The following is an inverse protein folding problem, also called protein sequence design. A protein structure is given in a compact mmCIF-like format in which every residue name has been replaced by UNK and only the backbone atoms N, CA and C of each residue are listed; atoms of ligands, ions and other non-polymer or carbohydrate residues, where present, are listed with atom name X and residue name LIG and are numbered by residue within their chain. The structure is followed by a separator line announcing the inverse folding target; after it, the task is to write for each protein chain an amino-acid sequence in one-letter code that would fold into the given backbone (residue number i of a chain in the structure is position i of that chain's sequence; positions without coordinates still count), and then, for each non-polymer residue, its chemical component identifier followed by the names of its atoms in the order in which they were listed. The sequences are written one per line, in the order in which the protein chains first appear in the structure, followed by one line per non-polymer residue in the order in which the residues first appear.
data_IF_809151045146
#
_entry.id   IF_809151045146
#
_cell.length_a   1.000
_cell.length_b   1.000
_cell.length_c   1.000
_cell.angle_alpha   90.00
_cell.angle_beta   90.00
_cell.angle_gamma   90.00
#
_symmetry.space_group_name_H-M   'P 1'
#
loop_
_entity.id
_entity.type
_entity.pdbx_description
1 polymer ?
#
# COMPACT_ATOMS: atom_id res chain seq x y z
N UNK A 1 16.27 -68.42 43.17
CA UNK A 1 16.35 -67.03 42.28
C UNK A 1 15.28 -66.73 41.82
N UNK A 2 13.48 -66.78 42.47
CA UNK A 2 12.04 -66.74 41.73
C UNK A 2 11.70 -65.23 42.74
N UNK A 3 12.26 -65.46 44.43
CA UNK A 3 11.46 -64.52 45.04
C UNK A 3 11.74 -62.94 45.14
N UNK A 4 13.27 -62.65 44.42
CA UNK A 4 13.66 -61.42 44.41
C UNK A 4 12.82 -60.13 42.69
N UNK A 5 12.05 -61.73 41.95
CA UNK A 5 11.81 -60.82 40.98
C UNK A 5 10.17 -60.35 41.41
N UNK A 6 9.45 -61.51 41.85
CA UNK A 6 8.11 -61.36 42.28
C UNK A 6 8.10 -60.30 43.50
N UNK A 7 9.11 -60.27 44.53
CA UNK A 7 9.02 -59.52 45.41
C UNK A 7 9.29 -57.70 44.65
N UNK A 8 9.66 -57.64 43.73
CA UNK A 8 10.41 -56.60 42.91
C UNK A 8 8.89 -56.20 41.72
N UNK A 9 8.05 -57.04 41.33
CA UNK A 9 6.61 -56.21 40.54
C UNK A 9 5.71 -56.19 41.70
N UNK A 10 5.43 -56.82 42.40
CA UNK A 10 4.30 -56.23 44.13
C UNK A 10 4.72 -54.83 44.33
N UNK A 11 6.19 -54.54 44.73
CA UNK A 11 6.40 -53.49 45.17
C UNK A 11 5.96 -52.00 43.45
N UNK A 12 6.38 -52.57 42.40
CA UNK A 12 6.17 -51.90 41.52
C UNK A 12 4.30 -51.41 41.19
N UNK A 13 3.78 -52.68 41.74
CA UNK A 13 1.99 -52.18 41.48
C UNK A 13 1.67 -51.60 42.54
N UNK A 14 2.29 -51.66 43.40
CA UNK A 14 1.93 -50.95 45.03
C UNK A 14 1.97 -49.81 44.84
N UNK A 15 3.30 -49.31 43.97
CA UNK A 15 3.81 -47.62 43.81
C UNK A 15 2.77 -46.50 42.62
N UNK A 16 2.44 -47.67 41.66
CA UNK A 16 1.12 -47.02 40.80
C UNK A 16 -0.07 -47.18 41.44
N UNK A 17 -0.48 -47.62 42.22
CA UNK A 17 -1.76 -47.37 43.26
C UNK A 17 -1.92 -46.57 44.18
N UNK A 18 -1.08 -46.05 44.80
CA UNK A 18 -0.99 -44.98 46.07
C UNK A 18 -0.57 -43.36 45.12
N UNK A 19 -0.33 -42.83 44.07
CA UNK A 19 -0.20 -41.78 43.75
C UNK A 19 -1.47 -40.74 43.37
N UNK A 20 -1.37 -39.70 44.40
CA UNK A 20 -2.51 -39.15 44.66
C UNK A 20 -2.61 -38.22 42.89
N UNK A 21 -3.81 -38.37 41.92
CA UNK A 21 -4.10 -37.10 41.65
C UNK A 21 -4.10 -35.85 41.99
N UNK A 22 -3.35 -35.21 41.53
CA UNK A 22 -4.23 -33.34 41.45
C UNK A 22 -3.26 -32.82 40.89
N UNK A 23 -3.53 -31.86 39.68
CA UNK A 23 -3.07 -30.61 39.47
C UNK A 23 -1.81 -30.19 38.85
N UNK A 24 -1.40 -30.69 37.37
CA UNK A 24 -0.80 -30.06 36.59
C UNK A 24 -1.42 -28.97 36.39
N UNK A 25 -1.51 -27.71 36.37
CA UNK A 25 -1.73 -26.39 36.11
C UNK A 25 -0.35 -26.23 35.99
N UNK A 26 -0.03 -26.88 34.70
CA UNK A 26 1.16 -26.15 33.83
C UNK A 26 1.07 -25.07 33.41
N UNK A 27 1.46 -24.36 34.05
CA UNK A 27 1.79 -22.60 33.11
C UNK A 27 1.27 -22.64 31.75
N UNK A 28 0.06 -22.19 31.18
CA UNK A 28 -0.15 -22.13 29.69
C UNK A 28 0.95 -21.06 29.27
N UNK A 29 2.05 -21.78 28.41
CA UNK A 29 2.55 -20.99 27.66
C UNK A 29 1.28 -20.49 26.83
N UNK A 30 1.72 -19.20 26.38
CA UNK A 30 0.40 -18.59 25.72
C UNK A 30 0.81 -19.95 24.37
N UNK A 31 -1.02 -20.46 24.20
CA UNK A 31 -0.83 -21.02 23.31
C UNK A 31 -0.56 -20.57 21.46
N UNK A 32 0.41 -20.84 20.79
CA UNK A 32 0.81 -20.47 19.72
C UNK A 32 -0.80 -20.90 19.19
N UNK A 33 -1.21 -19.75 18.68
CA UNK A 33 -2.78 -19.66 18.09
C UNK A 33 -2.34 -21.12 17.29
N UNK A 34 -3.23 -22.03 17.69
CA UNK A 34 -2.67 -22.97 16.17
C UNK A 34 -3.44 -22.48 15.23
N UNK A 35 -2.86 -21.83 13.89
CA UNK A 35 -3.49 -21.30 13.29
C UNK A 35 -5.14 -21.77 12.41
N UNK A 36 -5.86 -21.62 12.69
CA UNK A 36 -7.45 -21.68 12.54
C UNK A 36 -7.23 -22.19 11.62
N UNK A 37 -7.99 -23.15 10.98
CA UNK A 37 -7.95 -23.44 9.42
C UNK A 37 -8.02 -22.39 9.08
N UNK A 38 -7.23 -22.02 7.74
CA UNK A 38 -7.58 -21.05 6.88
C UNK A 38 -8.79 -21.19 5.85
N UNK A 39 -9.69 -20.68 6.47
CA UNK A 39 -11.19 -21.55 5.90
C UNK A 39 -10.85 -20.65 4.03
N UNK A 40 -11.38 -21.71 3.07
CA UNK A 40 -10.76 -21.86 1.78
C UNK A 40 -12.08 -20.27 1.95
N UNK A 41 -11.25 -19.21 1.11
CA UNK A 41 -11.71 -18.17 0.94
C UNK A 41 -13.19 -17.89 0.43
N UNK A 42 -13.96 -17.13 -0.14
CA UNK A 42 -15.19 -17.59 -0.31
C UNK A 42 -14.61 -17.14 -1.75
N UNK A 43 -15.17 -18.00 -3.13
CA UNK A 43 -14.59 -17.78 -4.66
C UNK A 43 -15.04 -16.26 -4.62
N UNK A 44 -13.89 -15.81 -5.00
CA UNK A 44 -13.72 -14.18 -5.68
C UNK A 44 -14.64 -13.90 -6.63
N UNK A 45 -15.71 -13.40 -6.36
CA UNK A 45 -16.67 -12.44 -7.61
C UNK A 45 -15.40 -11.98 -8.24
N UNK A 46 -16.23 -11.89 -9.61
CA UNK A 46 -15.65 -10.82 -10.93
C UNK A 46 -15.80 -9.24 -10.31
N UNK A 47 -16.52 -8.66 -9.49
CA UNK A 47 -16.69 -7.74 -8.71
C UNK A 47 -15.48 -7.65 -7.87
N UNK A 48 -15.45 -8.39 -6.93
CA UNK A 48 -14.02 -8.15 -6.31
C UNK A 48 -12.98 -8.59 -6.83
N UNK A 49 -12.95 -9.13 -8.17
CA UNK A 49 -11.65 -9.08 -9.02
C UNK A 49 -11.52 -7.57 -9.47
N UNK A 50 -12.18 -7.18 -10.23
CA UNK A 50 -12.24 -5.63 -10.61
C UNK A 50 -12.00 -4.76 -9.16
N UNK A 51 -12.09 -4.74 -8.18
CA UNK A 51 -12.07 -3.92 -7.48
C UNK A 51 -10.49 -4.11 -6.83
N UNK A 52 -9.93 -5.06 -6.56
CA UNK A 52 -8.76 -5.10 -6.11
C UNK A 52 -7.90 -5.47 -6.98
N UNK A 53 -8.23 -5.76 -8.22
CA UNK A 53 -7.31 -5.21 -9.46
C UNK A 53 -7.05 -4.18 -9.29
N UNK A 54 -4.73 -4.29 -9.36
CA UNK A 54 -4.41 -2.74 -9.39
C UNK A 54 -4.70 -2.44 -10.96
N UNK A 55 -3.76 -1.11 -10.38
CA UNK A 55 -4.37 0.22 -11.76
C UNK A 55 -3.54 -0.08 -13.14
N UNK A 56 -4.10 -0.24 -13.97
CA UNK A 56 -3.55 -0.92 -15.46
C UNK A 56 -3.06 0.38 -16.10
N UNK A 57 -1.88 0.81 -15.59
CA UNK A 57 -1.24 2.07 -15.71
C UNK A 57 0.33 1.75 -16.71
N UNK A 58 0.63 2.26 -17.85
CA UNK A 58 1.55 1.92 -18.37
C UNK A 58 3.12 2.55 -17.63
N UNK A 59 2.73 3.91 -16.85
CA UNK A 59 3.84 4.08 -16.25
C UNK A 59 3.62 4.82 -15.11
N UNK A 60 4.18 5.07 -14.07
CA UNK A 60 4.11 5.98 -13.28
C UNK A 60 4.57 7.52 -13.27
N UNK A 61 4.05 8.74 -13.02
CA UNK A 61 4.85 9.91 -13.27
C UNK A 61 5.70 10.13 -11.58
N UNK A 62 6.74 9.90 -11.83
CA UNK A 62 7.69 10.51 -10.52
C UNK A 62 7.91 11.48 -9.94
N UNK A 63 8.12 12.31 -9.10
CA UNK A 63 8.48 13.68 -9.15
C UNK A 63 9.56 14.26 -7.85
N UNK A 64 10.33 14.98 -8.59
CA UNK A 64 11.76 15.14 -7.77
C UNK A 64 11.76 17.01 -7.37
N UNK A 65 12.98 17.59 -6.67
CA UNK A 65 13.02 19.02 -6.76
C UNK A 65 13.55 19.04 -7.93
N UNK A 66 13.78 18.65 -9.14
CA UNK A 66 14.24 19.17 -10.14
C UNK A 66 12.53 19.08 -11.39
N UNK A 67 11.60 18.25 -11.13
CA UNK A 67 10.69 17.92 -11.66
C UNK A 67 10.16 16.69 -12.15
N UNK A 68 9.32 16.60 -13.14
CA UNK A 68 8.41 15.28 -13.37
C UNK A 68 9.22 14.32 -13.91
N UNK A 69 8.61 13.05 -13.88
CA UNK A 69 9.36 11.89 -14.92
C UNK A 69 8.78 11.12 -14.67
N UNK A 70 8.66 9.97 -16.12
CA UNK A 70 7.95 8.89 -16.73
C UNK A 70 8.64 7.39 -16.04
N UNK A 71 8.27 7.03 -14.55
CA UNK A 71 9.11 5.92 -14.20
C UNK A 71 10.23 5.69 -13.39
N UNK A 72 11.10 5.50 -14.25
CA UNK A 72 12.77 5.91 -14.14
C UNK A 72 13.19 6.27 -15.35
N UNK A 73 12.57 7.01 -16.16
CA UNK A 73 13.16 7.84 -17.30
C UNK A 73 14.00 8.72 -16.66
N UNK A 74 15.10 9.20 -17.85
CA UNK A 74 15.97 10.22 -17.26
C UNK A 74 15.53 11.72 -17.93
N UNK A 75 14.48 11.78 -18.61
CA UNK A 75 14.06 12.95 -19.21
C UNK A 75 12.72 13.80 -17.95
N UNK A 76 13.49 14.71 -17.48
CA UNK A 76 12.36 15.82 -16.93
C UNK A 76 11.71 16.38 -17.83
N UNK A 77 10.51 16.41 -17.23
CA UNK A 77 9.59 17.64 -17.49
C UNK A 77 9.15 18.69 -16.47
N UNK A 78 9.02 19.89 -17.02
CA UNK A 78 8.30 21.14 -16.01
C UNK A 78 6.95 20.89 -15.72
N UNK A 79 6.43 20.07 -16.58
CA UNK A 79 5.36 19.90 -16.27
C UNK A 79 4.57 18.90 -17.62
N UNK A 80 3.40 17.93 -16.89
CA UNK A 80 2.45 16.92 -18.01
C UNK A 80 1.21 17.54 -17.77
N UNK A 81 0.65 17.63 -18.46
CA UNK A 81 -0.86 17.89 -19.03
C UNK A 81 -1.68 16.59 -18.93
N UNK A 82 -2.95 16.36 -18.06
CA UNK A 82 -3.30 15.11 -17.64
C UNK A 82 -5.27 15.34 -17.79
N UNK A 83 -6.12 14.58 -18.28
CA UNK A 83 -7.25 13.96 -17.99
C UNK A 83 -7.53 13.25 -16.09
N UNK A 84 -8.32 13.56 -15.58
CA UNK A 84 -8.29 13.02 -14.22
C UNK A 84 -9.64 13.31 -13.59
N UNK A 85 -10.22 11.83 -13.46
CA UNK A 85 -11.26 12.19 -12.81
C UNK A 85 -11.16 11.13 -11.20
N UNK A 86 -11.85 11.83 -10.44
CA UNK A 86 -11.85 11.54 -8.74
C UNK A 86 -12.11 10.03 -7.98
N UNK A 87 -12.99 9.61 -9.18
CA UNK A 87 -13.82 8.00 -9.19
C UNK A 87 -12.37 7.12 -9.60
N UNK A 88 -11.85 7.22 -10.31
CA UNK A 88 -10.44 6.29 -10.48
C UNK A 88 -9.65 6.40 -9.64
N UNK A 89 -9.51 7.05 -8.17
CA UNK A 89 -8.70 6.86 -7.34
C UNK A 89 -8.71 4.96 -6.30
N UNK A 90 -7.50 5.18 -5.95
CA UNK A 90 -7.39 4.01 -4.91
C UNK A 90 -6.88 4.59 -3.76
N UNK A 91 -7.92 4.56 -2.99
CA UNK A 91 -6.84 5.02 -1.44
C UNK A 91 -6.81 3.69 -0.73
N UNK A 92 -5.23 3.79 0.09
CA UNK A 92 -5.10 2.93 0.93
C UNK A 92 -3.90 3.21 1.51
N UNK A 93 -2.65 2.52 1.57
CA UNK A 93 -1.42 2.18 2.59
C UNK A 93 -0.43 1.94 2.20
N UNK A 94 0.95 2.49 2.26
CA UNK A 94 1.92 2.07 2.00
C UNK A 94 3.36 1.95 3.53
N UNK A 95 3.47 0.98 3.07
CA UNK A 95 4.51 0.67 4.44
C UNK A 95 5.97 1.01 3.05
N UNK A 96 6.94 1.50 3.75
CA UNK A 96 8.34 1.98 3.96
C UNK A 96 9.27 1.31 4.77
N UNK A 97 9.97 0.56 3.90
CA UNK A 97 10.94 -1.18 4.98
C UNK A 97 12.14 -0.62 4.04
N UNK A 98 13.54 0.01 5.12
CA UNK A 98 14.62 -0.17 4.72
C UNK A 98 14.93 -1.40 4.88
N UNK A 99 15.76 -2.40 3.66
CA UNK A 99 16.53 -3.46 3.90
C UNK A 99 17.64 -3.23 3.60
N UNK A 100 18.83 -3.98 3.93
CA UNK A 100 20.41 -3.93 3.63
C UNK A 100 20.10 -4.01 2.14
N UNK A 101 19.16 -4.99 1.10
CA UNK A 101 18.73 -5.04 0.18
C UNK A 101 18.65 -3.46 -1.03
N UNK A 102 18.06 -2.57 0.25
CA UNK A 102 17.83 -1.18 -0.54
C UNK A 102 15.84 -1.03 0.07
N UNK A 103 15.22 -0.33 -0.72
CA UNK A 103 14.07 0.10 0.08
C UNK A 103 13.03 -0.82 -0.40
N UNK A 104 12.05 -1.30 0.04
CA UNK A 104 10.99 -2.17 -0.06
C UNK A 104 9.37 -0.97 0.17
N UNK A 105 8.67 -0.66 -0.85
CA UNK A 105 7.77 -0.48 -0.54
C UNK A 105 6.19 -1.94 -0.60
N UNK A 106 5.13 -1.54 0.70
CA UNK A 106 4.47 -2.62 0.59
C UNK A 106 3.15 -2.25 0.56
N UNK A 107 2.11 -2.72 0.18
CA UNK A 107 0.64 -1.54 -0.43
C UNK A 107 -0.59 -2.46 -0.11
N UNK A 108 -1.44 -1.92 0.60
CA UNK A 108 -2.92 -2.42 0.94
C UNK A 108 -3.94 -1.57 0.50
N UNK A 109 -5.04 -1.65 -0.03
CA UNK A 109 -5.76 -0.91 -0.23
C UNK A 109 -7.19 -1.38 0.48
N UNK A 110 -7.28 -2.64 1.26
CA UNK A 110 -8.24 -2.22 2.72
C UNK A 110 -8.11 -2.06 3.44
N UNK A 111 -6.97 -2.14 3.90
CA UNK A 111 -6.30 -2.15 5.42
C UNK A 111 -5.77 -3.41 5.88
N UNK A 112 -6.25 -4.37 5.40
CA UNK A 112 -6.18 -6.03 6.07
C UNK A 112 -5.44 -6.68 5.65
N UNK A 113 -5.16 -6.73 3.89
CA UNK A 113 -4.73 -7.48 3.29
C UNK A 113 -3.48 -7.04 2.62
N UNK A 114 -2.32 -7.26 2.94
CA UNK A 114 -1.45 -7.04 1.44
C UNK A 114 -1.20 -7.03 -0.06
N UNK A 115 -0.75 -6.69 -0.48
CA UNK A 115 -1.37 -6.70 -2.55
C UNK A 115 -0.87 -7.36 -2.89
N UNK A 116 0.28 -7.83 -2.67
CA UNK A 116 1.24 -8.80 -3.50
C UNK A 116 1.32 -10.03 -2.50
N UNK A 117 2.13 -10.28 -1.35
CA UNK A 117 2.12 -11.51 -0.14
C UNK A 117 0.40 -11.78 0.19
N UNK A 118 -0.37 -10.91 0.03
CA UNK A 118 -1.67 -11.70 0.86
C UNK A 118 -1.66 -11.87 2.41
N UNK A 119 -0.25 -11.55 2.99
CA UNK A 119 -0.87 -11.69 4.41
C UNK A 119 -1.37 -10.77 4.92
N UNK A 120 -1.47 -10.90 6.10
CA UNK A 120 -2.67 -9.96 7.22
C UNK A 120 -1.42 -8.70 7.14
N UNK A 121 -1.94 -7.57 6.75
CA UNK A 121 -1.79 -6.27 6.68
C UNK A 121 -0.93 -5.19 8.54
N UNK A 122 -1.26 -6.22 9.44
CA UNK A 122 -0.73 -5.94 10.91
C UNK A 122 0.39 -6.25 10.80
N UNK A 123 0.12 -7.90 10.68
CA UNK A 123 1.69 -8.79 10.74
C UNK A 123 2.85 -8.12 9.52
N UNK A 124 1.87 -7.68 8.84
CA UNK A 124 3.21 -7.13 7.57
C UNK A 124 4.12 -5.59 7.99
N UNK A 125 3.06 -5.06 9.29
CA UNK A 125 3.83 -3.65 9.38
C UNK A 125 4.26 -4.43 10.55
N UNK A 126 4.06 -5.63 11.53
CA UNK A 126 4.89 -5.65 12.49
C UNK A 126 6.25 -6.34 12.39
N UNK A 127 6.31 -6.89 10.97
CA UNK A 127 7.52 -7.48 10.34
C UNK A 127 8.31 -6.55 9.88
N UNK A 128 7.77 -5.13 9.18
CA UNK A 128 8.24 -4.15 8.81
C UNK A 128 9.09 -3.96 9.93
N UNK A 129 8.53 -3.40 10.86
CA UNK A 129 9.15 -2.60 12.05
C UNK A 129 10.13 -3.25 13.03
N UNK A 130 10.52 -4.67 12.35
CA UNK A 130 11.64 -5.68 13.13
C UNK A 130 12.97 -5.50 12.06
N UNK A 131 12.26 -5.37 10.81
CA UNK A 131 13.42 -4.98 10.22
C UNK A 131 13.92 -3.24 9.88
N UNK A 132 13.01 -2.41 10.18
CA UNK A 132 13.29 -1.11 10.08
C UNK A 132 12.37 -0.32 11.06
N UNK A 133 12.95 0.04 12.71
CA UNK A 133 12.44 0.40 13.43
C UNK A 133 11.47 1.74 13.03
N UNK A 134 11.93 2.49 11.99
CA UNK A 134 11.46 3.42 11.69
C UNK A 134 10.50 3.29 10.55
N UNK A 135 9.90 2.53 10.20
CA UNK A 135 8.76 1.44 9.40
C UNK A 135 7.70 2.02 9.99
N UNK A 136 6.74 2.79 9.23
CA UNK A 136 5.51 2.96 9.42
C UNK A 136 4.28 3.46 7.97
N UNK A 137 3.37 2.31 8.64
CA UNK A 137 2.22 2.71 7.37
C UNK A 137 1.36 4.06 7.51
N UNK A 138 1.47 4.61 6.16
CA UNK A 138 1.54 6.23 5.44
C UNK A 138 0.16 5.91 4.60
N UNK A 139 -1.19 7.40 4.52
CA UNK A 139 -1.34 6.85 3.64
C UNK A 139 -1.08 7.00 1.74
N UNK A 140 -1.79 6.86 1.20
CA UNK A 140 -1.26 6.67 -0.09
C UNK A 140 -2.44 6.72 -1.38
N UNK A 141 -2.30 7.64 -1.95
CA UNK A 141 -3.63 7.77 -2.99
C UNK A 141 -3.10 7.52 -4.62
N UNK A 142 -3.43 6.07 -5.01
CA UNK A 142 -3.20 5.83 -6.03
C UNK A 142 -3.97 6.44 -6.89
N UNK A 143 -4.26 7.35 -8.20
CA UNK A 143 -4.38 7.92 -9.28
C UNK A 143 -4.55 7.80 -10.68
N UNK A 144 -5.26 7.10 -11.57
CA UNK A 144 -5.00 6.85 -12.95
C UNK A 144 -4.98 7.83 -13.76
N UNK A 145 -4.33 8.17 -14.32
CA UNK A 145 -4.54 9.64 -15.02
C UNK A 145 -4.42 9.43 -16.89
N UNK A 146 -5.13 10.04 -18.00
CA UNK A 146 -4.88 10.36 -18.77
C UNK A 146 -3.90 11.16 -19.84
N UNK A 147 -3.22 10.71 -20.31
CA UNK A 147 -2.24 11.89 -20.92
C UNK A 147 -2.81 12.86 -21.76
N UNK A 148 -3.00 14.23 -22.00
CA UNK A 148 -3.42 15.27 -23.26
C UNK A 148 -2.58 15.48 -24.19
N UNK A 149 -1.46 14.97 -24.19
CA UNK A 149 -0.40 15.01 -25.20
C UNK A 149 0.98 13.88 -24.74
N UNK A 150 1.48 13.57 -26.20
CA UNK A 150 2.66 12.59 -25.72
C UNK A 150 4.17 12.87 -24.36
N UNK A 151 4.34 11.89 -23.93
CA UNK A 151 4.78 11.65 -22.72
C UNK A 151 6.45 10.67 -23.69
N UNK A 152 7.14 12.45 -23.98
CA UNK A 152 8.42 12.41 -24.15
C UNK A 152 9.07 11.56 -23.44
N UNK A 153 9.79 10.03 -23.63
CA UNK A 153 10.82 9.51 -22.38
C UNK A 153 12.19 9.38 -23.34
N UNK A 154 13.06 9.46 -22.75
CA UNK A 154 14.59 8.93 -23.06
C UNK A 154 15.09 7.50 -23.46
N UNK A 155 14.21 6.35 -22.53
CA UNK A 155 14.18 5.22 -22.92
C UNK A 155 13.14 4.52 -22.90
N UNK A 156 12.73 3.69 -23.24
CA UNK A 156 11.90 2.61 -23.60
C UNK A 156 10.43 3.23 -24.91
N UNK A 157 10.83 4.11 -25.58
CA UNK A 157 9.86 5.01 -26.78
C UNK A 157 8.83 6.10 -25.91
N UNK A 158 8.51 6.68 -26.60
CA UNK A 158 7.28 8.15 -25.88
C UNK A 158 6.38 7.14 -25.66
N UNK A 159 5.47 7.67 -24.47
CA UNK A 159 4.14 7.46 -24.47
C UNK A 159 3.17 7.65 -25.15
N UNK A 160 2.32 7.06 -25.94
CA UNK A 160 1.14 8.42 -26.95
C UNK A 160 0.28 9.01 -25.93
N UNK A 161 -0.36 10.36 -26.98
CA UNK A 161 -1.36 11.09 -26.16
C UNK A 161 -2.57 10.07 -25.95
N UNK A 162 -3.95 10.30 -24.71
CA UNK A 162 -4.53 9.26 -24.35
C UNK A 162 -4.09 7.66 -23.70
N UNK A 163 -2.50 7.61 -23.48
CA UNK A 163 -1.72 6.73 -22.49
C UNK A 163 -2.66 6.89 -21.29
N UNK A 164 -2.74 6.03 -20.16
CA UNK A 164 -3.03 5.88 -18.67
C UNK A 164 -1.74 5.87 -17.96
N UNK A 165 -1.47 6.96 -17.25
CA UNK A 165 -0.20 6.24 -16.61
C UNK A 165 -0.58 7.18 -14.81
N UNK A 166 0.23 6.69 -13.90
CA UNK A 166 -0.52 6.56 -12.47
C UNK A 166 0.10 7.50 -11.78
N UNK A 167 -0.39 8.65 -10.92
CA UNK A 167 -0.09 9.35 -10.07
C UNK A 167 0.26 8.59 -8.51
N UNK A 168 1.02 8.55 -7.87
CA UNK A 168 1.51 7.76 -6.63
C UNK A 168 1.27 9.12 -5.28
N UNK A 169 0.55 9.22 -4.88
CA UNK A 169 0.21 10.34 -4.30
C UNK A 169 0.75 10.11 -2.30
N UNK A 170 1.69 9.89 -2.38
CA UNK A 170 2.45 9.71 -0.79
C UNK A 170 1.77 10.51 0.16
N UNK A 171 2.28 10.32 1.70
CA UNK A 171 2.08 11.23 2.89
C UNK A 171 2.95 12.57 2.65
N UNK A 172 3.63 12.76 2.04
CA UNK A 172 4.38 14.07 1.31
C UNK A 172 3.53 15.12 0.85
N UNK A 173 2.82 14.72 0.06
CA UNK A 173 2.06 15.52 -0.77
C UNK A 173 0.57 15.18 -0.29
N UNK A 174 0.24 14.66 0.51
CA UNK A 174 -1.45 14.15 1.37
C UNK A 174 -1.25 15.99 1.75
N UNK A 175 -1.17 16.66 2.04
CA UNK A 175 -1.55 18.52 2.48
C UNK A 175 -2.29 18.91 1.39
N UNK A 176 -1.25 18.90 0.15
CA UNK A 176 -1.57 19.53 -1.13
C UNK A 176 -2.44 18.75 -2.01
N UNK A 177 -2.40 17.97 -2.29
CA UNK A 177 -3.67 16.99 -2.77
C UNK A 177 -5.28 17.33 -1.91
N UNK A 178 -5.06 17.05 -0.57
CA UNK A 178 -6.04 17.55 0.39
C UNK A 178 -6.81 18.66 0.21
N UNK A 179 -5.73 20.11 -0.05
CA UNK A 179 -6.22 21.07 -0.09
C UNK A 179 -6.84 21.41 -1.94
N UNK A 180 -6.13 20.34 -3.02
CA UNK A 180 -6.82 20.62 -3.97
C UNK A 180 -7.79 19.87 -4.06
N UNK A 181 -8.05 18.02 -3.40
CA UNK A 181 -9.63 17.62 -3.74
C UNK A 181 -10.91 18.52 -2.77
N UNK A 182 -10.78 19.37 -1.72
CA UNK A 182 -11.57 20.37 -0.74
C UNK A 182 -12.04 20.95 -1.52
N UNK A 183 -11.17 21.37 -2.56
CA UNK A 183 -11.73 23.03 -3.69
C UNK A 183 -12.58 22.09 -4.72
N UNK A 184 -11.99 20.94 -5.23
CA UNK A 184 -12.50 21.08 -7.09
C UNK A 184 -13.51 19.64 -6.76
N UNK A 185 -13.53 18.45 -5.93
CA UNK A 185 -14.65 17.59 -5.51
C UNK A 185 -15.98 18.17 -5.49
N UNK A 186 -16.08 19.22 -4.88
CA UNK A 186 -17.51 19.71 -4.81
C UNK A 186 -17.97 20.11 -6.22
N UNK A 187 -16.97 20.78 -7.08
CA UNK A 187 -17.36 21.43 -8.64
C UNK A 187 -17.10 19.88 -9.55
N UNK A 188 -16.55 19.36 -9.55
CA UNK A 188 -16.58 17.66 -10.17
C UNK A 188 -17.27 16.55 -10.05
N UNK A 189 -17.11 16.57 -8.92
CA UNK A 189 -17.54 14.92 -8.01
C UNK A 189 -16.79 13.77 -8.41
N UNK A 190 -16.99 12.93 -8.07
CA UNK A 190 -16.78 11.72 -8.74
C UNK A 190 -16.35 11.05 -10.09
N UNK A 191 -17.09 11.45 -10.92
CA UNK A 191 -17.78 11.36 -11.93
C UNK A 191 -17.14 11.49 -13.39
N UNK A 192 -17.24 13.14 -13.10
CA UNK A 192 -16.72 14.02 -14.26
C UNK A 192 -15.20 14.13 -14.34
N UNK A 193 -15.01 13.89 -15.75
CA UNK A 193 -13.57 13.87 -16.18
C UNK A 193 -13.28 15.94 -16.19
N UNK A 194 -11.75 16.17 -15.92
CA UNK A 194 -11.22 17.54 -15.90
C UNK A 194 -9.91 17.12 -16.02
N UNK A 195 -9.30 18.65 -16.98
CA UNK A 195 -8.22 18.56 -17.40
C UNK A 195 -6.88 19.14 -16.06
N UNK A 196 -6.25 18.81 -15.87
CA UNK A 196 -4.96 19.23 -14.73
C UNK A 196 -3.96 19.64 -15.57
N UNK A 197 -3.18 20.66 -15.46
CA UNK A 197 -1.54 20.31 -15.20
C UNK A 197 -0.98 19.95 -13.93
N UNK A 198 -0.01 18.70 -13.92
CA UNK A 198 1.14 18.52 -12.95
C UNK A 198 2.39 19.26 -13.58
N UNK A 199 2.56 19.69 -11.86
CA UNK A 199 3.93 20.06 -11.81
C UNK A 199 4.36 19.64 -10.81
N UNK A 200 5.87 19.96 -10.63
CA UNK A 200 6.84 19.50 -9.80
C UNK A 200 6.67 20.85 -8.88
N UNK A 201 6.35 20.65 -7.67
CA UNK A 201 6.67 21.99 -6.63
C UNK A 201 7.95 21.41 -5.74
N UNK A 202 8.69 22.13 -5.73
CA UNK A 202 10.14 22.02 -4.54
C UNK A 202 9.81 22.09 -3.12
N UNK A 203 10.35 21.30 -2.64
CA UNK A 203 10.24 21.33 -1.34
C UNK A 203 12.06 21.27 -0.41
N UNK A 204 12.28 21.78 1.09
CA UNK A 204 13.46 21.66 1.51
C UNK A 204 12.98 20.75 2.55
N UNK A 205 13.80 19.72 2.47
CA UNK A 205 14.04 18.31 3.54
C UNK A 205 14.91 19.06 4.15
N UNK A 206 14.62 18.47 5.80
CA UNK A 206 15.45 18.19 7.13
C UNK A 206 16.93 17.53 6.47
N UNK A 207 17.35 16.75 5.38
CA UNK A 207 18.33 16.30 5.10
C UNK A 207 18.54 16.08 3.47
N UNK A 208 17.53 15.70 2.81
CA UNK A 208 17.44 15.98 1.27
C UNK A 208 16.10 16.47 0.93
N UNK A 209 16.56 17.28 -0.30
CA UNK A 209 15.44 18.21 -0.56
C UNK A 209 14.48 16.92 -1.54
N UNK A 210 13.13 17.50 -2.04
CA UNK A 210 12.46 16.84 -2.04
C UNK A 210 11.57 17.57 -3.77
N UNK A 211 10.41 17.19 -4.34
CA UNK A 211 9.34 17.45 -4.67
C UNK A 211 8.22 17.02 -4.72
N UNK A 212 7.03 17.35 -4.56
CA UNK A 212 5.87 17.16 -4.48
C UNK A 212 4.89 17.41 -5.60
N UNK A 213 3.78 16.87 -6.26
CA UNK A 213 2.90 17.59 -6.98
C UNK A 213 2.09 18.61 -6.88
N UNK A 214 2.20 19.70 -7.75
CA UNK A 214 1.90 20.83 -7.91
C UNK A 214 0.38 20.92 -8.59
N UNK A 215 -0.47 20.91 -8.58
CA UNK A 215 -1.98 20.86 -9.56
C UNK A 215 -2.33 22.39 -9.79
N UNK A 216 -2.78 22.19 -11.01
CA UNK A 216 -3.45 23.64 -11.93
C UNK A 216 -4.64 23.46 -12.74
N UNK A 217 -5.70 23.53 -12.89
CA UNK A 217 -7.11 23.18 -13.54
C UNK A 217 -6.75 24.11 -14.73
N UNK A 218 -6.60 23.26 -15.82
CA UNK A 218 -6.37 23.85 -17.13
C UNK A 218 -7.81 23.41 -18.15
N UNK A 219 -9.11 23.58 -17.56
CA UNK A 219 -10.45 22.78 -18.20
C UNK A 219 -11.14 24.17 -18.45
N UNK A 220 -11.49 24.34 -19.51
CA UNK A 220 -12.27 25.74 -20.34
C UNK A 220 -13.18 25.94 -19.63
N UNK A 221 -13.92 25.23 -19.22
CA UNK A 221 -15.29 24.82 -18.70
C UNK A 221 -15.08 25.67 -17.17
N UNK A 222 -14.53 25.98 -16.46
CA UNK A 222 -14.38 26.61 -15.17
C UNK A 222 -14.42 27.83 -15.25
N UNK A 223 -14.17 28.39 -16.39
CA UNK A 223 -14.30 30.03 -16.72
C UNK A 223 -15.64 30.35 -17.12
N UNK A 224 -16.28 29.50 -17.02
CA UNK A 224 -17.73 29.79 -17.40
C UNK A 224 -18.71 30.07 -16.14
N UNK A 225 -18.60 29.46 -15.18
CA UNK A 225 -19.14 29.94 -14.15
C UNK A 225 -18.94 30.69 -13.08
N UNK A 226 -18.10 31.43 -13.06
CA UNK A 226 -17.92 32.99 -12.48
C UNK A 226 -18.64 33.74 -13.22
N UNK A 227 -19.40 33.91 -14.24
CA UNK A 227 -20.67 34.94 -14.59
C UNK A 227 -21.67 34.19 -14.84
N UNK A 228 -22.56 34.34 -13.36
CA UNK A 228 -23.84 34.30 -13.24
C UNK A 228 -24.28 34.79 -12.05
#
# INVERSE_FOLDING_TARGET
MSDAINAALAAAEKEAAETPAPNTAVAQAPAASAGLPVTGGAPRSLTDFMDSASMNVEAYITVSELGLRFGKDKLIHDSIDVEMKFGDAKAGYTLRVNTPSGVQYKTSYDGVTEVRSRQNWAAVIADGKKMDANSYASDLIELPVRLLAEGKRKEGGNLKEGTVVGLSISYMNSKAFGAFLKEQYPKYGPDQSFKVRITAVPKKGSGQDYGVFGYEIIDDAAAKKKVA
#
